data_IF_721282713063
#
_entry.id   IF_721282713063
#
_cell.length_a   1.000
_cell.length_b   1.000
_cell.length_c   1.000
_cell.angle_alpha   90.00
_cell.angle_beta   90.00
_cell.angle_gamma   90.00
#
_symmetry.space_group_name_H-M   'P 1'
#
loop_
_entity.id
_entity.type
_entity.pdbx_description
1 polymer ?
#
# COMPACT_ATOMS: atom_id res chain seq x y z
N UNK A 1 42.79 -38.96 76.37
CA UNK A 1 42.83 -39.02 74.60
C UNK A 1 41.34 -38.16 74.55
N UNK A 2 42.38 -36.75 73.94
CA UNK A 2 41.47 -35.57 73.34
C UNK A 2 41.35 -35.95 72.09
N UNK A 3 40.19 -36.59 71.37
CA UNK A 3 40.39 -36.69 69.76
C UNK A 3 39.86 -34.78 69.20
N UNK A 4 40.77 -34.41 69.10
CA UNK A 4 40.55 -33.01 68.03
C UNK A 4 40.08 -33.21 66.71
N UNK A 5 38.77 -32.93 66.71
CA UNK A 5 37.81 -32.84 65.65
C UNK A 5 38.08 -31.71 64.52
N UNK A 6 38.75 -31.53 63.87
CA UNK A 6 39.47 -30.40 62.81
C UNK A 6 38.02 -30.24 61.49
N UNK A 7 37.33 -29.43 61.56
CA UNK A 7 36.00 -29.47 60.75
C UNK A 7 37.16 -28.34 59.29
N UNK A 8 36.76 -29.16 58.18
CA UNK A 8 36.58 -28.09 57.20
C UNK A 8 36.62 -26.86 56.81
N UNK A 9 37.35 -25.96 56.70
CA UNK A 9 36.98 -24.52 56.18
C UNK A 9 36.39 -24.68 54.63
N UNK A 10 35.38 -24.19 55.02
CA UNK A 10 34.42 -23.97 53.59
C UNK A 10 34.87 -22.90 52.67
N UNK A 11 36.03 -22.77 51.61
CA UNK A 11 35.81 -22.06 50.45
C UNK A 11 34.97 -21.09 50.36
N UNK A 12 34.55 -20.42 50.91
CA UNK A 12 33.53 -19.15 50.23
C UNK A 12 34.58 -18.53 49.19
N UNK A 13 34.59 -19.36 47.94
CA UNK A 13 35.28 -19.03 47.00
C UNK A 13 34.48 -19.37 45.29
N UNK A 14 34.51 -17.56 44.59
CA UNK A 14 33.82 -17.53 43.22
C UNK A 14 32.32 -17.81 42.58
N UNK A 15 31.93 -16.75 43.75
CA UNK A 15 30.59 -16.24 43.10
C UNK A 15 30.72 -14.42 42.82
N UNK A 16 31.73 -14.27 42.26
CA UNK A 16 31.91 -12.62 41.71
C UNK A 16 32.40 -12.75 40.19
N UNK A 17 31.54 -13.54 39.25
CA UNK A 17 30.80 -12.56 38.19
C UNK A 17 29.79 -11.82 38.38
N UNK A 18 30.56 -10.53 38.49
CA UNK A 18 29.90 -9.13 38.41
C UNK A 18 29.12 -8.89 37.49
N UNK A 19 27.81 -10.00 37.44
CA UNK A 19 26.88 -9.61 35.96
C UNK A 19 26.50 -8.08 36.00
N UNK A 20 27.81 -6.97 35.32
CA UNK A 20 27.61 -5.91 34.78
C UNK A 20 26.29 -5.76 34.23
N UNK A 21 25.30 -4.78 34.86
CA UNK A 21 23.96 -4.96 34.27
C UNK A 21 23.86 -4.12 33.71
N UNK A 22 23.65 -4.49 32.08
CA UNK A 22 23.95 -3.43 31.12
C UNK A 22 23.47 -2.25 31.11
N UNK A 23 23.73 -1.27 30.53
CA UNK A 23 23.33 0.12 30.93
C UNK A 23 22.04 -0.05 29.77
N UNK A 24 21.29 0.82 29.98
CA UNK A 24 19.67 1.00 28.79
C UNK A 24 20.51 1.39 27.69
N UNK A 25 21.44 2.25 27.57
CA UNK A 25 22.19 2.58 26.42
C UNK A 25 22.88 1.12 25.69
N UNK A 26 23.77 0.48 26.17
CA UNK A 26 24.19 -0.69 25.49
C UNK A 26 23.09 -1.85 25.75
N UNK A 27 22.06 -1.74 26.24
CA UNK A 27 20.62 -2.91 25.86
C UNK A 27 20.13 -2.22 24.40
N UNK A 28 19.96 -0.88 23.95
CA UNK A 28 19.18 -0.74 23.06
C UNK A 28 20.47 -0.68 21.92
N UNK A 29 21.57 -0.52 21.84
CA UNK A 29 22.30 -1.03 21.32
C UNK A 29 22.78 -2.16 20.75
N UNK A 30 22.56 -3.41 21.60
CA UNK A 30 22.44 -4.67 21.15
C UNK A 30 20.76 -5.33 21.03
N UNK A 31 19.97 -4.10 21.07
CA UNK A 31 18.73 -4.51 20.13
C UNK A 31 18.77 -3.80 18.68
N UNK A 32 19.51 -2.58 18.55
CA UNK A 32 19.76 -2.31 17.32
C UNK A 32 20.77 -3.00 16.50
N UNK A 33 21.95 -3.52 16.84
CA UNK A 33 22.85 -4.24 16.19
C UNK A 33 22.01 -5.81 15.78
N UNK A 34 21.53 -6.39 16.81
CA UNK A 34 20.97 -7.74 17.05
C UNK A 34 19.87 -7.51 14.85
N UNK A 35 19.39 -6.60 15.49
CA UNK A 35 18.09 -6.49 13.96
C UNK A 35 19.00 -6.13 12.85
N UNK A 36 19.66 -4.96 13.01
CA UNK A 36 20.45 -4.91 11.69
C UNK A 36 21.36 -6.53 10.82
N UNK A 37 21.89 -7.15 11.95
CA UNK A 37 22.27 -8.35 11.79
C UNK A 37 21.24 -9.60 11.17
N UNK A 38 20.00 -9.32 11.48
CA UNK A 38 18.92 -10.00 11.03
C UNK A 38 18.80 -11.24 12.25
N UNK A 39 19.41 -10.96 13.33
CA UNK A 39 19.12 -12.09 14.68
C UNK A 39 17.59 -11.49 15.21
N UNK A 40 16.51 -11.60 14.60
CA UNK A 40 15.42 -10.97 15.07
C UNK A 40 14.82 -11.36 16.25
N UNK A 41 14.87 -12.26 16.47
CA UNK A 41 14.29 -13.30 17.99
C UNK A 41 14.75 -12.55 19.28
N UNK A 42 16.53 -12.69 18.88
CA UNK A 42 17.72 -12.19 20.18
C UNK A 42 17.06 -10.89 20.26
N UNK A 43 16.97 -10.05 18.93
CA UNK A 43 16.32 -8.56 18.95
C UNK A 43 14.95 -8.10 19.62
N UNK A 44 14.27 -8.75 19.00
CA UNK A 44 13.45 -8.94 20.16
C UNK A 44 13.11 -8.94 21.41
N UNK A 45 13.83 -9.55 22.28
CA UNK A 45 14.16 -10.29 23.36
C UNK A 45 14.54 -8.78 23.94
N UNK A 46 15.86 -8.50 23.52
CA UNK A 46 16.53 -7.32 23.93
C UNK A 46 15.52 -6.22 23.87
N UNK A 47 15.13 -6.07 23.02
CA UNK A 47 14.14 -4.30 22.56
C UNK A 47 13.07 -4.24 23.70
N UNK A 48 12.28 -5.77 23.81
CA UNK A 48 11.21 -6.06 24.82
C UNK A 48 11.61 -5.07 25.94
N UNK A 49 13.01 -5.98 26.65
CA UNK A 49 13.59 -5.80 27.86
C UNK A 49 13.91 -3.94 27.95
N UNK A 50 14.29 -3.09 26.90
CA UNK A 50 14.63 -2.15 26.91
C UNK A 50 12.89 -1.28 27.30
N UNK A 51 11.70 -1.51 26.59
CA UNK A 51 10.56 -1.14 26.28
C UNK A 51 9.94 -1.33 27.70
N UNK A 52 10.21 -2.93 28.45
CA UNK A 52 9.34 -2.83 29.59
C UNK A 52 10.50 -2.72 31.12
N UNK A 53 11.35 -2.70 30.98
CA UNK A 53 12.15 -2.00 32.28
C UNK A 53 12.34 -0.49 32.16
N UNK A 54 12.41 -0.05 30.81
CA UNK A 54 12.98 1.71 31.03
C UNK A 54 11.86 2.11 30.41
N UNK A 55 10.50 1.85 30.84
CA UNK A 55 9.03 2.73 30.19
C UNK A 55 9.36 3.99 29.96
N UNK A 56 10.21 5.15 30.69
CA UNK A 56 9.82 6.26 31.03
C UNK A 56 10.98 6.93 30.37
N UNK A 57 12.13 6.41 29.99
CA UNK A 57 12.83 6.54 28.72
C UNK A 57 12.43 6.93 27.54
N UNK A 58 13.22 7.80 26.79
CA UNK A 58 13.48 8.08 25.89
C UNK A 58 13.57 6.91 24.48
N UNK A 59 14.20 6.35 25.42
CA UNK A 59 15.19 4.92 24.23
C UNK A 59 13.98 3.78 24.58
N UNK A 60 12.81 3.83 25.46
CA UNK A 60 12.02 3.11 25.37
C UNK A 60 10.92 3.02 23.97
N UNK A 61 10.65 3.52 24.03
CA UNK A 61 10.09 4.53 22.57
C UNK A 61 10.58 4.20 21.60
N UNK A 62 12.16 4.55 21.14
CA UNK A 62 12.65 4.10 19.88
C UNK A 62 12.54 2.29 20.29
N UNK A 63 12.75 1.99 20.98
CA UNK A 63 12.86 0.78 20.91
C UNK A 63 11.63 -0.17 20.28
N UNK A 64 10.33 0.63 21.02
CA UNK A 64 8.99 0.27 20.51
C UNK A 64 9.15 0.42 19.02
N UNK A 65 9.93 1.32 18.15
CA UNK A 65 9.48 1.87 16.75
C UNK A 65 10.76 0.80 16.01
N UNK A 66 11.66 0.30 16.88
CA UNK A 66 12.98 -0.70 16.76
C UNK A 66 12.34 -2.30 16.21
N UNK A 67 11.19 -2.43 17.31
CA UNK A 67 10.18 -3.53 17.61
C UNK A 67 9.02 -3.86 15.88
N UNK A 68 8.98 -3.14 15.80
CA UNK A 68 7.68 -2.57 14.30
C UNK A 68 8.78 -2.66 13.18
N UNK A 69 10.14 -2.50 13.17
CA UNK A 69 10.86 -2.37 12.07
C UNK A 69 11.20 -4.27 12.04
N UNK A 70 11.54 -4.64 13.25
CA UNK A 70 11.98 -6.34 13.13
C UNK A 70 10.94 -7.10 12.66
N UNK A 71 9.42 -6.98 13.13
CA UNK A 71 8.82 -7.57 12.19
C UNK A 71 8.47 -6.98 11.14
N UNK A 72 8.53 -5.90 10.31
CA UNK A 72 8.85 -5.63 8.89
C UNK A 72 9.71 -6.63 8.20
N UNK A 73 11.06 -6.49 8.89
CA UNK A 73 12.48 -6.75 8.24
C UNK A 73 11.51 -8.56 7.92
N UNK A 74 11.48 -8.97 9.09
CA UNK A 74 11.22 -10.41 9.47
C UNK A 74 9.76 -10.87 7.95
N UNK A 75 9.09 -10.03 7.93
CA UNK A 75 7.99 -10.80 6.88
C UNK A 75 6.84 -10.66 7.99
N UNK A 76 6.52 -10.66 8.95
CA UNK A 76 5.61 -10.58 10.06
C UNK A 76 4.54 -9.08 9.91
N UNK A 77 4.03 -9.00 8.45
CA UNK A 77 3.67 -7.70 8.27
C UNK A 77 2.33 -7.02 9.14
N UNK A 78 1.30 -7.96 9.49
CA UNK A 78 0.59 -8.12 10.62
C UNK A 78 0.78 -7.31 12.29
N UNK A 79 2.07 -7.90 12.65
CA UNK A 79 2.87 -7.80 13.76
C UNK A 79 3.31 -6.42 13.66
N UNK A 80 3.94 -6.10 12.55
CA UNK A 80 4.56 -4.76 12.14
C UNK A 80 2.98 -3.86 12.41
N UNK A 81 2.07 -4.22 11.39
CA UNK A 81 1.26 -3.10 11.33
C UNK A 81 0.73 -2.95 12.40
N UNK A 82 0.42 -3.74 13.82
CA UNK A 82 -0.14 -3.18 14.82
C UNK A 82 0.70 -2.41 15.62
N UNK A 83 2.18 -2.87 15.91
CA UNK A 83 2.95 -2.40 16.40
C UNK A 83 3.18 -0.78 15.79
N UNK A 84 3.41 -0.13 14.49
CA UNK A 84 3.42 0.82 13.98
C UNK A 84 1.71 1.23 14.35
N UNK A 85 0.65 1.26 14.06
CA UNK A 85 -0.10 1.45 14.85
C UNK A 85 -0.17 1.95 16.18
N UNK A 86 0.25 1.37 17.30
CA UNK A 86 0.11 1.21 18.36
C UNK A 86 1.54 2.48 18.63
N UNK A 87 2.63 2.69 17.87
CA UNK A 87 3.23 3.33 17.65
C UNK A 87 2.78 4.91 17.99
N UNK A 88 1.57 5.07 16.60
CA UNK A 88 0.93 5.86 16.29
C UNK A 88 0.19 6.25 17.37
N UNK A 89 -0.49 6.11 18.01
CA UNK A 89 -1.09 6.05 18.90
C UNK A 89 -1.02 6.02 20.20
N UNK A 90 0.13 5.93 20.73
CA UNK A 90 0.79 6.31 21.74
C UNK A 90 2.10 7.81 21.96
N UNK A 91 2.22 7.89 20.77
CA UNK A 91 3.08 8.96 20.33
C UNK A 91 2.87 9.78 19.07
N UNK A 92 2.02 10.24 19.27
CA UNK A 92 1.23 11.34 18.07
C UNK A 92 1.90 12.46 17.77
N UNK A 93 2.91 13.35 18.75
CA UNK A 93 4.05 13.77 18.31
C UNK A 93 5.17 13.63 18.15
N UNK A 94 5.27 12.34 18.04
CA UNK A 94 7.07 12.02 18.00
C UNK A 94 7.55 12.86 16.64
N UNK A 95 8.77 13.00 15.90
CA UNK A 95 9.47 13.39 15.49
C UNK A 95 8.97 12.52 13.81
N UNK A 96 9.57 11.25 14.21
CA UNK A 96 9.23 9.77 13.47
C UNK A 96 8.03 9.64 13.07
N UNK A 97 6.96 10.56 13.00
CA UNK A 97 5.58 10.41 13.24
C UNK A 97 5.28 10.12 10.83
N UNK A 98 6.54 10.84 10.62
CA UNK A 98 6.58 10.73 9.11
C UNK A 98 6.75 9.55 8.85
N UNK A 99 7.69 8.73 9.43
CA UNK A 99 8.26 7.52 9.15
C UNK A 99 7.27 6.40 9.23
N UNK A 100 6.49 6.46 10.28
CA UNK A 100 5.57 5.44 10.93
C UNK A 100 4.64 5.33 10.12
N UNK A 101 3.76 6.71 9.57
CA UNK A 101 3.02 6.47 8.84
C UNK A 101 3.06 6.07 7.53
N UNK A 102 4.19 6.42 6.90
CA UNK A 102 4.96 5.15 5.48
C UNK A 102 4.75 4.20 5.74
N UNK A 103 5.34 3.82 6.94
CA UNK A 103 5.34 2.15 7.17
C UNK A 103 4.24 1.88 7.59
N UNK A 104 3.26 2.50 8.22
CA UNK A 104 2.12 1.56 8.22
C UNK A 104 1.14 1.42 6.86
N UNK A 105 1.35 2.12 6.14
CA UNK A 105 0.56 1.91 4.76
C UNK A 105 1.60 0.91 3.60
N UNK A 106 2.54 0.95 3.81
CA UNK A 106 4.06 -0.01 2.95
C UNK A 106 3.39 -1.24 3.75
N UNK A 107 3.62 -1.68 4.89
CA UNK A 107 2.81 -2.83 5.97
C UNK A 107 1.83 -3.60 5.33
N UNK A 108 0.64 -2.36 5.17
CA UNK A 108 -0.68 -2.88 4.62
C UNK A 108 -0.77 -3.05 3.17
N UNK A 109 0.35 -2.54 2.66
CA UNK A 109 0.49 -2.57 0.70
C UNK A 109 1.38 -4.00 0.56
N UNK A 110 2.14 -4.30 1.52
CA UNK A 110 2.90 -5.57 1.22
C UNK A 110 2.03 -6.68 1.54
N UNK A 111 1.31 -6.76 2.47
CA UNK A 111 0.04 -8.18 2.16
C UNK A 111 -1.16 -7.96 1.24
N UNK A 112 -0.88 -6.89 0.90
CA UNK A 112 -2.17 -6.84 -0.53
C UNK A 112 -2.05 -7.97 -1.54
N UNK A 113 -2.81 -8.27 -1.82
CA UNK A 113 -2.55 -9.70 -2.61
C UNK A 113 -2.49 -8.91 -4.24
N UNK A 114 -1.66 -9.33 -5.10
CA UNK A 114 -1.42 -8.66 -6.36
C UNK A 114 -2.62 -9.33 -7.37
N UNK A 115 -2.92 -10.13 -7.27
CA UNK A 115 -3.76 -10.56 -8.58
C UNK A 115 -5.11 -9.91 -8.09
N UNK A 116 -5.61 -9.25 -9.63
CA UNK A 116 -6.27 -8.60 -9.54
C UNK A 116 -7.93 -8.57 -9.21
N UNK A 117 -8.57 -10.30 -9.61
CA UNK A 117 -9.70 -11.64 -9.21
C UNK A 117 -9.40 -11.99 -7.35
N UNK A 118 -8.77 -10.92 -6.82
CA UNK A 118 -8.72 -11.15 -5.43
C UNK A 118 -9.27 -10.25 -4.83
N UNK A 119 -9.70 -10.71 -3.39
CA UNK A 119 -9.76 -8.48 -2.36
C UNK A 119 -9.39 -7.98 -2.53
N UNK A 120 -9.46 -6.71 -2.58
CA UNK A 120 -8.23 -5.56 -2.69
C UNK A 120 -8.67 -4.57 -1.59
N UNK A 121 -9.11 -5.09 -0.61
CA UNK A 121 -9.40 -4.38 0.78
C UNK A 121 -8.44 -3.98 1.26
N UNK A 122 -7.21 -4.57 1.74
CA UNK A 122 -6.13 -4.37 2.06
C UNK A 122 -5.20 -3.42 1.31
N UNK A 123 -5.51 -3.38 -0.14
CA UNK A 123 -5.15 -2.51 -0.95
C UNK A 123 -5.67 -0.97 -0.67
N UNK A 124 -6.86 -1.42 -0.35
CA UNK A 124 -7.77 0.20 -0.62
C UNK A 124 -7.35 0.77 1.09
N UNK A 125 -7.20 0.26 1.63
CA UNK A 125 -6.37 0.27 2.97
C UNK A 125 -5.27 1.49 3.28
N UNK A 126 -4.73 0.50 2.12
CA UNK A 126 -2.88 1.14 1.94
C UNK A 126 -3.00 2.65 1.25
N UNK A 127 -4.55 2.69 0.42
CA UNK A 127 -4.35 3.99 -0.54
C UNK A 127 -4.83 4.63 0.77
N UNK A 128 -5.68 4.78 1.60
CA UNK A 128 -6.22 5.64 2.85
C UNK A 128 -5.03 5.80 3.78
N UNK A 129 -4.24 4.84 3.64
CA UNK A 129 -3.16 5.13 4.59
C UNK A 129 -1.88 6.15 4.46
N UNK A 130 -2.01 6.40 3.32
CA UNK A 130 -1.10 7.55 2.38
C UNK A 130 -1.85 8.06 2.03
N UNK A 131 -3.30 8.47 1.72
CA UNK A 131 -4.07 9.82 1.05
C UNK A 131 -4.16 10.86 1.92
N UNK A 132 -3.31 12.37 1.27
CA UNK A 132 -2.80 13.49 2.11
C UNK A 132 -1.73 13.09 2.96
N UNK A 133 -0.35 12.52 2.47
CA UNK A 133 1.04 12.03 3.37
C UNK A 133 1.64 13.58 2.97
N UNK A 134 1.60 13.96 2.01
CA UNK A 134 2.02 15.37 1.20
C UNK A 134 1.77 16.29 2.21
N UNK A 135 0.89 16.27 2.03
CA UNK A 135 0.08 17.68 3.23
C UNK A 135 0.52 17.60 4.31
N UNK A 136 0.44 16.42 5.16
CA UNK A 136 0.26 16.53 6.67
C UNK A 136 2.17 16.59 6.80
N UNK A 137 3.24 15.68 5.75
CA UNK A 137 4.32 15.66 6.21
C UNK A 137 5.39 16.12 4.48
N UNK A 138 4.83 17.50 4.43
CA UNK A 138 5.70 18.14 3.20
C UNK A 138 7.18 17.71 2.93
N UNK A 139 7.56 18.17 4.38
CA UNK A 139 9.20 17.99 4.22
C UNK A 139 10.12 16.49 4.50
N UNK A 140 8.77 15.53 4.34
CA UNK A 140 9.26 14.54 4.52
C UNK A 140 9.95 13.37 3.51
N UNK A 141 11.34 12.68 3.76
CA UNK A 141 12.07 12.39 2.65
C UNK A 141 11.30 11.29 2.15
N UNK A 142 10.22 10.78 2.79
CA UNK A 142 9.51 9.30 2.47
C UNK A 142 9.04 10.15 1.16
N UNK A 143 7.78 11.56 0.71
CA UNK A 143 6.92 11.70 0.32
C UNK A 143 7.32 11.50 -1.02
N UNK A 144 8.37 11.50 -2.09
CA UNK A 144 8.74 10.73 -3.17
C UNK A 144 8.22 9.15 -2.98
N UNK A 145 8.14 8.32 -2.18
CA UNK A 145 8.63 6.82 -2.23
C UNK A 145 6.93 6.78 -1.80
N UNK A 146 6.26 7.20 -0.93
CA UNK A 146 4.67 6.93 -0.72
C UNK A 146 3.87 7.67 -2.02
N UNK A 147 4.13 8.66 -2.73
CA UNK A 147 3.64 8.45 -3.89
C UNK A 147 3.70 7.89 -5.32
N UNK A 148 4.91 6.93 -5.12
CA UNK A 148 5.16 6.14 -5.84
C UNK A 148 4.32 4.36 -5.29
N UNK A 149 4.28 4.43 -4.08
CA UNK A 149 3.72 3.18 -3.81
C UNK A 149 1.89 3.50 -3.72
N UNK A 150 1.60 4.48 -3.58
CA UNK A 150 0.10 5.24 -4.06
C UNK A 150 -0.65 5.38 -5.21
N UNK A 151 0.64 5.18 -6.23
CA UNK A 151 0.31 4.69 -7.62
C UNK A 151 0.17 3.10 -7.69
N UNK A 152 1.21 2.85 -7.48
CA UNK A 152 0.96 1.16 -7.99
C UNK A 152 -0.11 0.59 -6.82
N UNK A 153 -0.61 0.97 -5.63
CA UNK A 153 -1.84 1.01 -4.74
C UNK A 153 -3.12 1.30 -5.80
N UNK A 154 -3.06 2.41 -5.95
CA UNK A 154 -4.28 2.75 -7.27
C UNK A 154 -4.52 2.11 -8.39
N UNK A 155 -3.57 1.89 -8.92
CA UNK A 155 -3.35 1.23 -10.26
C UNK A 155 -3.63 -0.30 -10.42
N UNK A 156 -2.94 -0.81 -8.95
CA UNK A 156 -4.13 -2.15 -8.65
C UNK A 156 -5.44 -2.41 -8.24
N UNK A 157 -5.62 -1.41 -7.80
CA UNK A 157 -7.07 -1.26 -8.08
C UNK A 157 -8.09 -0.97 -9.06
N UNK A 158 -7.27 0.00 -10.21
CA UNK A 158 -7.91 0.44 -11.30
C UNK A 158 -7.88 -1.23 -12.13
N UNK A 159 -6.68 -2.04 -12.28
CA UNK A 159 -6.33 -3.06 -12.96
C UNK A 159 -7.69 -4.18 -12.19
N UNK A 160 -8.27 -4.57 -11.25
CA UNK A 160 -9.47 -4.73 -10.19
C UNK A 160 -10.84 -4.17 -10.94
N UNK A 161 -10.90 -2.94 -11.20
CA UNK A 161 -12.24 -2.84 -11.65
C UNK A 161 -12.27 -3.24 -12.90
N UNK A 162 -10.98 -3.35 -13.67
CA UNK A 162 -10.55 -3.73 -15.38
C UNK A 162 -11.01 -5.31 -15.88
N UNK A 163 -10.70 -5.86 -15.01
CA UNK A 163 -10.43 -7.24 -14.37
C UNK A 163 -12.06 -7.91 -14.38
N UNK A 164 -12.77 -6.67 -13.83
CA UNK A 164 -14.40 -6.78 -13.56
C UNK A 164 -15.35 -6.05 -14.90
N UNK A 165 -14.50 -5.46 -15.54
CA UNK A 165 -15.43 -4.83 -16.84
C UNK A 165 -15.49 -6.13 -17.94
N UNK A 166 -13.95 -6.22 -17.86
CA UNK A 166 -13.70 -7.51 -19.20
C UNK A 166 -14.46 -8.99 -18.92
N UNK A 167 -14.82 -9.21 -17.57
CA UNK A 167 -16.04 -10.00 -17.18
C UNK A 167 -16.77 -9.98 -17.46
N UNK A 168 -17.44 -8.80 -17.55
CA UNK A 168 -19.08 -8.34 -18.14
C UNK A 168 -18.56 -8.23 -19.71
N UNK A 169 -17.86 -7.94 -20.06
CA UNK A 169 -18.06 -7.51 -21.69
C UNK A 169 -17.81 -8.84 -22.24
N UNK A 170 -17.09 -10.55 -21.46
CA UNK A 170 -17.73 -11.67 -22.32
C UNK A 170 -18.92 -12.04 -22.15
N UNK A 171 -19.86 -11.57 -21.65
CA UNK A 171 -21.42 -11.93 -21.24
C UNK A 171 -21.68 -11.14 -22.08
N UNK A 172 -21.49 -10.25 -22.63
CA UNK A 172 -21.96 -9.27 -23.37
C UNK A 172 -23.04 -8.10 -22.27
N UNK A 173 -22.68 -8.20 -21.65
CA UNK A 173 -23.08 -7.20 -20.41
C UNK A 173 -22.92 -6.48 -20.46
N UNK A 174 -22.92 -5.35 -21.52
CA UNK A 174 -22.75 -3.86 -22.32
C UNK A 174 -22.83 -2.74 -21.20
N UNK A 175 -24.01 -2.85 -20.50
CA UNK A 175 -24.51 -1.58 -19.43
C UNK A 175 -23.51 -1.71 -18.37
N UNK A 176 -23.38 -3.24 -17.97
CA UNK A 176 -22.23 -3.08 -16.66
C UNK A 176 -20.77 -3.42 -17.29
N UNK A 177 -20.28 -3.48 -18.32
CA UNK A 177 -19.25 -2.97 -19.13
C UNK A 177 -18.77 -1.49 -18.68
N UNK A 178 -19.93 -0.86 -19.45
CA UNK A 178 -19.22 0.40 -19.32
C UNK A 178 -19.62 1.42 -18.11
N UNK A 179 -20.40 0.98 -17.61
CA UNK A 179 -20.55 1.46 -16.04
C UNK A 179 -18.70 1.03 -15.17
N UNK A 180 -18.39 0.05 -15.26
CA UNK A 180 -16.91 -0.81 -14.63
C UNK A 180 -15.69 0.27 -14.96
N UNK A 181 -15.63 0.38 -16.28
CA UNK A 181 -15.07 1.40 -16.74
C UNK A 181 -15.20 2.71 -16.97
N UNK A 182 -16.16 3.35 -17.04
CA UNK A 182 -16.42 4.97 -16.75
C UNK A 182 -15.99 4.67 -15.36
N UNK A 183 -16.19 4.00 -14.08
CA UNK A 183 -15.71 4.07 -12.97
C UNK A 183 -14.44 4.39 -12.77
N UNK A 184 -13.76 3.33 -13.12
CA UNK A 184 -12.34 3.15 -13.24
C UNK A 184 -11.72 4.70 -13.53
N UNK A 185 -11.96 4.88 -14.78
CA UNK A 185 -11.46 6.27 -15.38
C UNK A 185 -11.90 7.02 -14.48
N UNK A 186 -13.45 7.53 -14.01
CA UNK A 186 -13.63 8.43 -13.06
C UNK A 186 -12.77 8.89 -12.02
N UNK A 187 -12.15 7.21 -10.79
CA UNK A 187 -11.33 7.26 -9.53
C UNK A 187 -9.98 6.88 -9.87
N UNK A 188 -9.28 6.63 -11.26
CA UNK A 188 -7.97 5.96 -11.35
C UNK A 188 -7.53 6.46 -12.70
N UNK A 189 -8.05 7.79 -13.18
CA UNK A 189 -7.53 8.77 -14.46
C UNK A 189 -5.74 8.35 -14.43
N UNK A 190 -5.18 9.01 -13.67
CA UNK A 190 -4.06 9.05 -12.72
C UNK A 190 -3.16 7.33 -12.83
N UNK A 191 -3.70 6.28 -13.16
CA UNK A 191 -2.38 5.27 -13.17
C UNK A 191 -2.52 4.95 -14.55
N UNK A 192 -1.34 3.80 -14.74
CA UNK A 192 -1.02 3.28 -15.76
C UNK A 192 -2.06 2.24 -16.21
N UNK A 193 -2.92 2.20 -15.86
CA UNK A 193 -4.05 0.99 -16.49
C UNK A 193 -5.27 2.06 -17.36
N UNK A 194 -5.45 3.07 -16.80
CA UNK A 194 -6.47 4.74 -17.29
C UNK A 194 -6.37 4.61 -18.99
N UNK A 195 -5.12 4.19 -19.58
CA UNK A 195 -5.32 4.27 -21.65
C UNK A 195 -5.93 3.00 -22.00
N UNK A 196 -5.38 1.72 -21.02
CA UNK A 196 -6.45 0.04 -21.66
C UNK A 196 -7.46 0.60 -21.33
N UNK A 197 -8.06 0.87 -20.41
CA UNK A 197 -9.36 1.78 -19.96
C UNK A 197 -10.24 2.02 -20.76
N UNK A 198 -9.39 3.23 -21.24
CA UNK A 198 -9.95 4.00 -22.73
C UNK A 198 -9.55 3.36 -23.95
N UNK A 199 -8.93 2.52 -24.12
CA UNK A 199 -8.75 1.90 -25.65
C UNK A 199 -10.31 0.51 -25.49
N UNK A 200 -10.51 -0.06 -24.12
CA UNK A 200 -11.40 -0.81 -24.09
C UNK A 200 -12.79 -0.34 -24.22
N UNK A 201 -12.56 0.88 -23.19
CA UNK A 201 -14.26 1.41 -23.29
C UNK A 201 -14.65 1.73 -25.21
N UNK A 202 -13.90 2.20 -25.61
CA UNK A 202 -13.88 2.85 -26.91
C UNK A 202 -14.14 1.79 -28.15
N UNK A 203 -13.48 0.51 -27.78
CA UNK A 203 -13.47 -0.51 -28.37
C UNK A 203 -15.19 -1.52 -28.56
N UNK A 204 -15.29 -1.25 -27.39
CA UNK A 204 -16.73 -1.72 -26.64
C UNK A 204 -18.12 -0.57 -27.35
N UNK A 205 -17.82 0.88 -26.89
CA UNK A 205 -18.62 1.44 -28.08
C UNK A 205 -19.02 1.77 -29.25
N UNK A 206 -17.73 1.29 -29.99
CA UNK A 206 -17.59 0.96 -31.50
C UNK A 206 -18.87 -0.48 -32.00
N UNK A 207 -18.15 -1.71 -30.85
CA UNK A 207 -19.18 -2.87 -30.99
C UNK A 207 -20.60 -2.81 -30.49
N UNK A 208 -20.93 -1.85 -30.31
CA UNK A 208 -22.21 -1.62 -30.09
C UNK A 208 -22.53 -0.34 -31.21
N UNK A 209 -22.20 -0.04 -31.66
CA UNK A 209 -22.70 0.94 -32.69
C UNK A 209 -22.61 2.14 -31.91
N UNK A 210 -22.48 2.53 -30.90
CA UNK A 210 -22.29 3.79 -30.64
C UNK A 210 -20.98 4.26 -30.84
N UNK A 211 -20.46 4.97 -32.28
CA UNK A 211 -19.44 5.50 -33.00
C UNK A 211 -18.90 6.45 -32.30
N UNK A 212 -19.99 7.40 -32.11
CA UNK A 212 -19.49 8.93 -31.91
C UNK A 212 -19.31 8.86 -30.49
N UNK A 213 -19.66 8.10 -29.35
CA UNK A 213 -18.71 8.18 -28.05
C UNK A 213 -17.49 7.39 -27.99
N UNK A 214 -17.77 6.39 -29.03
CA UNK A 214 -16.15 5.53 -29.45
C UNK A 214 -15.12 6.68 -30.24
N UNK A 215 -15.28 7.64 -30.94
CA UNK A 215 -14.80 8.44 -31.04
C UNK A 215 -14.20 9.88 -30.12
N UNK A 216 -15.34 10.16 -29.15
CA UNK A 216 -14.61 10.91 -28.13
C UNK A 216 -13.92 10.49 -26.98
N UNK A 217 -13.97 9.27 -26.56
CA UNK A 217 -12.94 8.52 -25.87
C UNK A 217 -11.73 7.83 -26.40
N UNK A 218 -11.32 7.86 -28.25
CA UNK A 218 -10.48 7.67 -28.84
C UNK A 218 -9.67 9.16 -28.78
N UNK A 219 -10.46 10.47 -28.80
CA UNK A 219 -9.71 11.30 -29.33
C UNK A 219 -9.32 12.16 -27.93
N UNK A 220 -9.83 11.81 -26.37
CA UNK A 220 -9.43 12.02 -25.03
C UNK A 220 -8.04 11.37 -24.96
N UNK A 221 -8.57 9.48 -25.41
CA UNK A 221 -6.45 9.19 -25.14
C UNK A 221 -5.56 9.43 -26.30
N UNK A 222 -6.13 9.98 -27.49
CA UNK A 222 -4.77 10.57 -28.18
C UNK A 222 -4.21 11.81 -27.66
N UNK A 223 -4.97 12.47 -27.07
CA UNK A 223 -5.17 13.89 -26.12
C UNK A 223 -3.91 13.41 -25.24
N UNK A 224 -4.66 12.64 -24.08
CA UNK A 224 -3.85 12.26 -22.88
C UNK A 224 -2.60 11.65 -22.90
N UNK A 225 -2.73 10.44 -23.69
CA UNK A 225 -1.77 9.33 -23.93
C UNK A 225 -1.19 9.42 -25.46
N UNK A 226 -0.82 9.92 -25.88
CA UNK A 226 -0.18 10.11 -27.81
C UNK A 226 0.74 8.75 -27.69
N UNK A 227 1.70 8.79 -27.12
CA UNK A 227 2.69 8.35 -27.30
C UNK A 227 2.40 6.40 -26.90
N UNK A 228 1.08 6.04 -26.17
CA UNK A 228 0.84 4.96 -25.81
C UNK A 228 0.43 3.98 -26.80
N UNK A 229 0.99 2.71 -26.52
CA UNK A 229 0.29 1.68 -27.54
C UNK A 229 -1.01 0.86 -27.42
N UNK A 230 -2.00 1.58 -26.82
CA UNK A 230 -3.42 1.24 -27.10
C UNK A 230 -3.91 2.26 -27.94
N UNK A 231 -3.06 3.55 -28.50
CA UNK A 231 -3.63 4.68 -29.51
C UNK A 231 -3.75 3.37 -30.52
N UNK A 232 -2.25 3.14 -31.27
CA UNK A 232 -2.04 2.38 -32.31
C UNK A 232 -3.28 0.99 -32.38
N UNK A 233 -3.54 0.58 -30.82
CA UNK A 233 -4.03 -1.02 -30.92
C UNK A 233 -6.16 -0.62 -31.25
N UNK A 234 -5.86 0.96 -30.51
CA UNK A 234 -7.49 1.38 -30.82
C UNK A 234 -8.24 1.32 -32.26
N UNK A 235 -6.77 2.08 -33.26
CA UNK A 235 -7.12 2.87 -34.55
C UNK A 235 -7.41 0.97 -35.22
N UNK A 236 -6.83 0.20 -34.86
CA UNK A 236 -6.59 -0.95 -35.47
C UNK A 236 -7.74 -1.45 -35.05
N UNK A 237 -8.63 -1.33 -34.51
CA UNK A 237 -9.75 -1.90 -34.02
C UNK A 237 -10.81 -1.07 -34.64
N UNK A 238 -10.99 -0.14 -34.45
CA UNK A 238 -11.81 0.99 -35.10
C UNK A 238 -12.39 1.35 -36.91
N UNK A 239 -10.99 0.20 -37.37
CA UNK A 239 -10.93 -0.32 -38.73
C UNK A 239 -11.85 -0.82 -39.35
N UNK A 240 -12.37 -1.31 -38.12
CA UNK A 240 -13.29 -2.84 -38.57
C UNK A 240 -14.75 -1.97 -38.58
N UNK A 241 -16.13 -3.15 -39.38
CA UNK A 241 -17.03 -2.40 -39.63
C UNK A 241 -17.67 -2.29 -37.41
N UNK A 242 -18.16 -0.97 -37.57
CA UNK A 242 -18.98 -0.74 -36.21
C UNK A 242 -20.34 -2.18 -36.13
N UNK A 243 -20.77 -2.14 -35.08
CA UNK A 243 -21.76 -3.31 -34.42
C UNK A 243 -23.14 -2.52 -34.58
N UNK A 244 -24.07 -3.51 -34.06
CA UNK A 244 -25.39 -2.57 -34.04
C UNK A 244 -25.59 -2.38 -32.52
N UNK A 245 -26.03 -1.02 -33.08
CA UNK A 245 -26.41 -0.75 -31.30
C UNK A 245 -27.32 -1.24 -30.06
N UNK A 246 -27.11 -1.31 -29.35
CA UNK A 246 -27.71 -2.49 -28.10
C UNK A 246 -28.80 -1.19 -28.16
N UNK A 247 -30.35 -2.08 -27.68
CA UNK A 247 -31.50 -1.34 -27.00
C UNK A 247 -30.89 -0.94 -25.52
N UNK A 248 -30.85 0.58 -25.58
CA UNK A 248 -30.68 1.50 -24.06
C UNK A 248 -31.32 0.97 -23.47
N UNK A 249 -31.24 0.16 -22.21
CA UNK A 249 -31.86 0.43 -20.99
C UNK A 249 -32.48 1.72 -20.46
N UNK A 250 -33.25 1.83 -20.02
CA UNK A 250 -34.17 3.29 -19.77
C UNK A 250 -33.47 4.03 -18.75
N UNK A 251 -32.41 3.78 -18.09
CA UNK A 251 -31.67 4.17 -16.89
C UNK A 251 -29.90 4.56 -17.53
N UNK A 252 -29.33 5.27 -18.32
CA UNK A 252 -27.55 5.48 -18.51
C UNK A 252 -27.85 6.75 -18.29
N UNK A 253 -27.58 7.57 -17.18
CA UNK A 253 -26.79 8.85 -16.88
C UNK A 253 -25.35 9.25 -18.11
N UNK A 254 -25.12 10.23 -18.74
CA UNK A 254 -24.03 10.30 -19.42
C UNK A 254 -22.83 10.19 -19.22
N UNK A 255 -21.67 9.26 -19.03
CA UNK A 255 -20.17 9.95 -18.59
C UNK A 255 -20.34 10.86 -18.65
N UNK A 256 -19.80 11.98 -17.42
CA UNK A 256 -19.18 13.41 -17.31
C UNK A 256 -17.97 13.66 -17.21
N UNK A 257 -16.62 13.38 -18.35
CA UNK A 257 -15.13 13.47 -17.81
C UNK A 257 -15.23 14.69 -16.55
N UNK A 258 -14.66 14.14 -16.04
CA UNK A 258 -14.22 15.39 -14.82
C UNK A 258 -13.14 16.59 -15.41
N UNK A 259 -13.01 17.84 -15.66
CA UNK A 259 -11.90 18.12 -16.15
C UNK A 259 -12.06 18.71 -17.62
N UNK A 260 -13.37 19.62 -18.02
CA UNK A 260 -13.83 20.62 -18.80
C UNK A 260 -13.70 20.08 -20.44
N UNK A 261 -15.20 19.46 -20.80
CA UNK A 261 -15.56 19.76 -21.76
C UNK A 261 -17.27 20.00 -21.76
N UNK A 262 -17.79 21.09 -21.09
CA UNK A 262 -19.17 21.67 -21.30
C UNK A 262 -18.88 21.98 -22.89
N UNK A 263 -19.53 21.21 -23.58
CA UNK A 263 -19.72 20.78 -25.26
C UNK A 263 -20.38 20.02 -25.85
N UNK A 264 -20.96 18.76 -25.59
CA UNK A 264 -21.38 18.16 -26.38
C UNK A 264 -22.53 17.67 -25.49
N UNK A 265 -23.36 18.11 -25.21
CA UNK A 265 -24.81 17.93 -24.91
C UNK A 265 -25.51 18.62 -26.52
N UNK A 266 -26.40 17.91 -27.08
CA UNK A 266 -27.45 18.54 -27.81
C UNK A 266 -27.21 18.04 -29.62
N UNK A 267 -27.48 17.06 -30.03
CA UNK A 267 -28.80 17.23 -31.05
C UNK A 267 -28.79 15.56 -31.43
#
# INVERSE_FOLDING_TARGET
>A
LFVLCTLPTAQAGLFDKTSRTKSIDELYEDCTKNAERGYYTKALEVCNRVRNVYRDSPLSTLAELTIADIYYKRGDYEQARIAYEDFSRLHPRHEKMHYVSYRIGLTIYKRSPGAAGRDQTSTKQAVNAWTGFDARFPDSEHVPEVKKYLTKARDRLARKELYIARFYAQRDAWGATQKRLEGLLKRYSDTPTAPIAMMELASAYHRWGMTQRAAGIRDLLNEQYPNSKQVNRLEKGLANPAGEKPEEPAFVRPYRVPGGMAGMAGS
#
